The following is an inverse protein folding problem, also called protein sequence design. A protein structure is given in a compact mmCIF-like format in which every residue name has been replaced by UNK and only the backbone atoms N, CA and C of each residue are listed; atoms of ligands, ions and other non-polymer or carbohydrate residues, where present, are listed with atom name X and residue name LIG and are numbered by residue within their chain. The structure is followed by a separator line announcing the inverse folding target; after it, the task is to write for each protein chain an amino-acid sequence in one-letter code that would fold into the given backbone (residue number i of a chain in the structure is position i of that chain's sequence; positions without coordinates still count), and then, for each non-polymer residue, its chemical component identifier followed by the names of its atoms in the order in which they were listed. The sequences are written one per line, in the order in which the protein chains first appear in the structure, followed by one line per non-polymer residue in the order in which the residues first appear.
data_IF_360703430481
#
_entry.id   IF_360703430481
#
_cell.length_a   1.000
_cell.length_b   1.000
_cell.length_c   1.000
_cell.angle_alpha   90.00
_cell.angle_beta   90.00
_cell.angle_gamma   90.00
#
_symmetry.space_group_name_H-M   'P 1'
#
loop_
_entity.id
_entity.type
_entity.pdbx_description
1 polymer ?
#
# COMPACT_ATOMS: atom_id res chain seq x y z
N UNK A 1 -13.99 -31.02 11.01
CA UNK A 1 -15.29 -29.74 11.11
C UNK A 1 -14.64 -28.59 11.84
N UNK A 2 -14.13 -27.80 10.97
CA UNK A 2 -14.16 -26.02 11.64
C UNK A 2 -14.05 -25.75 10.13
N UNK A 3 -14.89 -25.46 8.98
CA UNK A 3 -14.50 -24.65 7.90
C UNK A 3 -15.35 -23.07 8.82
N UNK A 4 -14.28 -22.15 9.26
CA UNK A 4 -14.20 -20.99 9.55
C UNK A 4 -14.51 -20.32 8.69
N UNK A 5 -14.69 -19.87 7.70
CA UNK A 5 -15.36 -18.97 6.86
C UNK A 5 -15.48 -17.98 6.81
N UNK A 6 -13.55 -16.79 7.30
CA UNK A 6 -13.78 -15.57 8.01
C UNK A 6 -14.80 -14.45 7.02
N UNK A 7 -16.05 -14.26 6.98
CA UNK A 7 -16.48 -13.97 6.21
C UNK A 7 -16.59 -12.49 6.42
N UNK A 8 -15.79 -11.61 5.36
CA UNK A 8 -15.56 -10.47 4.68
C UNK A 8 -16.34 -8.90 5.66
N UNK A 9 -15.85 -8.78 7.12
CA UNK A 9 -14.89 -7.89 7.37
C UNK A 9 -14.34 -6.78 7.05
N UNK A 10 -13.50 -7.41 5.36
CA UNK A 10 -12.22 -7.16 4.58
C UNK A 10 -12.74 -5.95 3.15
N UNK A 11 -14.17 -6.03 3.01
CA UNK A 11 -14.43 -5.59 1.96
C UNK A 11 -14.65 -4.11 2.43
N UNK A 12 -15.68 -3.65 3.20
CA UNK A 12 -15.67 -2.68 3.54
C UNK A 12 -14.67 -1.49 3.15
N UNK A 13 -13.35 -1.91 3.88
CA UNK A 13 -12.16 -1.15 3.84
C UNK A 13 -11.38 -0.40 2.90
N UNK A 14 -11.55 -1.53 1.46
CA UNK A 14 -11.34 -1.55 0.95
C UNK A 14 -12.41 -0.65 -0.36
N UNK A 15 -13.03 -0.62 -0.41
CA UNK A 15 -14.18 0.19 -0.70
C UNK A 15 -13.74 1.44 -0.26
N UNK A 16 -13.88 1.72 0.84
CA UNK A 16 -13.77 2.87 0.96
C UNK A 16 -12.62 3.92 0.52
N UNK A 17 -11.33 2.89 0.08
CA UNK A 17 -10.18 3.33 -0.69
C UNK A 17 -10.43 3.96 -1.76
N UNK A 18 -10.96 2.87 -2.17
CA UNK A 18 -11.53 3.08 -3.84
C UNK A 18 -12.35 4.15 -3.85
N UNK A 19 -13.11 4.44 -3.60
CA UNK A 19 -14.38 5.60 -3.53
C UNK A 19 -13.91 6.83 -3.21
N UNK A 20 -12.80 6.78 -2.51
CA UNK A 20 -12.20 8.22 -2.01
C UNK A 20 -11.02 8.11 -3.37
N UNK A 21 -10.19 7.00 -3.96
CA UNK A 21 -9.67 7.42 -5.56
C UNK A 21 -10.43 7.67 -6.30
N UNK A 22 -11.96 6.95 -6.56
CA UNK A 22 -12.50 7.59 -7.56
C UNK A 22 -13.14 8.72 -7.56
N UNK A 23 -13.65 9.31 -6.51
CA UNK A 23 -14.31 10.52 -6.03
C UNK A 23 -13.11 11.92 -6.17
N UNK A 24 -11.50 11.43 -6.18
CA UNK A 24 -10.09 12.61 -6.89
C UNK A 24 -10.43 12.33 -8.13
N UNK A 25 -10.52 11.15 -8.83
CA UNK A 25 -10.28 11.35 -10.51
C UNK A 25 -11.45 11.79 -11.03
N UNK A 26 -12.30 11.75 -10.31
CA UNK A 26 -13.88 12.81 -11.26
C UNK A 26 -13.41 13.80 -10.31
N UNK A 27 -13.36 14.42 -9.44
CA UNK A 27 -12.82 15.96 -9.15
C UNK A 27 -11.64 16.59 -10.02
N UNK A 28 -10.80 15.86 -10.63
CA UNK A 28 -10.06 16.13 -11.68
C UNK A 28 -10.26 16.05 -12.70
N UNK A 29 -10.77 15.46 -12.99
CA UNK A 29 -11.29 15.88 -14.72
C UNK A 29 -12.46 16.43 -14.92
N UNK A 30 -13.29 17.15 -13.79
CA UNK A 30 -13.95 18.23 -13.69
C UNK A 30 -13.91 19.54 -14.03
N UNK A 31 -12.14 19.44 -13.12
CA UNK A 31 -11.32 20.88 -13.05
C UNK A 31 -11.20 20.65 -14.76
N UNK A 32 -10.21 19.52 -15.15
CA UNK A 32 -9.80 19.58 -17.03
C UNK A 32 -10.90 20.65 -17.92
N UNK A 33 -12.06 19.83 -17.45
CA UNK A 33 -13.57 20.00 -18.00
C UNK A 33 -14.00 21.47 -18.03
N UNK A 34 -14.03 21.95 -16.43
CA UNK A 34 -14.37 23.35 -16.44
C UNK A 34 -13.66 23.41 -15.62
N UNK A 35 -12.76 24.15 -15.79
CA UNK A 35 -11.37 25.33 -15.21
C UNK A 35 -11.79 26.11 -14.35
N UNK A 36 -12.12 26.15 -12.87
CA UNK A 36 -12.76 27.29 -11.87
C UNK A 36 -12.13 26.87 -10.75
N UNK A 37 -11.79 28.19 -9.66
CA UNK A 37 -10.96 28.17 -8.65
C UNK A 37 -12.00 27.38 -7.77
N UNK A 38 -13.32 27.22 -7.90
CA UNK A 38 -13.69 25.69 -6.63
C UNK A 38 -13.82 24.52 -7.71
N UNK A 39 -13.24 24.40 -8.96
CA UNK A 39 -12.96 22.83 -9.22
C UNK A 39 -11.99 22.64 -8.63
N UNK A 40 -10.31 23.54 -8.59
CA UNK A 40 -9.01 23.30 -8.29
C UNK A 40 -9.33 23.21 -6.50
N UNK A 41 -10.37 24.05 -6.00
CA UNK A 41 -10.56 23.60 -4.71
C UNK A 41 -11.21 22.45 -4.24
N UNK A 42 -12.28 21.68 -4.90
CA UNK A 42 -12.30 20.14 -4.69
C UNK A 42 -11.74 19.14 -4.76
N UNK A 43 -10.64 19.53 -6.46
CA UNK A 43 -9.57 18.32 -6.99
C UNK A 43 -8.50 18.21 -5.58
N UNK A 44 -8.18 19.81 -4.98
CA UNK A 44 -6.75 19.79 -3.89
C UNK A 44 -7.79 18.65 -2.55
N UNK A 45 -8.73 19.42 -2.30
CA UNK A 45 -9.54 18.17 -0.79
C UNK A 45 -9.54 16.71 -1.17
N UNK A 46 -10.33 16.67 -2.36
CA UNK A 46 -9.81 15.14 -2.66
C UNK A 46 -9.01 14.47 -2.45
N UNK A 47 -7.86 15.45 -3.61
CA UNK A 47 -6.26 14.41 -3.48
C UNK A 47 -5.87 14.55 -1.91
N UNK A 48 -6.05 15.53 -1.21
CA UNK A 48 -5.39 15.06 0.48
C UNK A 48 -6.53 14.11 1.04
N UNK A 49 -8.00 13.52 0.74
CA UNK A 49 -8.29 12.80 1.52
C UNK A 49 -8.03 11.29 1.12
N UNK A 50 -7.66 11.58 -0.20
CA UNK A 50 -6.72 9.77 -0.53
C UNK A 50 -5.67 9.89 -0.03
N UNK A 51 -5.03 10.97 0.20
CA UNK A 51 -3.81 10.59 0.58
C UNK A 51 -3.77 10.39 1.93
N UNK A 52 -4.27 10.76 2.86
CA UNK A 52 -4.49 10.78 4.13
C UNK A 52 -5.54 8.50 4.23
N UNK A 53 -6.58 8.72 3.65
CA UNK A 53 -7.48 7.39 3.90
C UNK A 53 -5.52 6.30 2.81
N UNK A 54 -5.36 6.55 1.55
CA UNK A 54 -4.13 5.48 1.59
C UNK A 54 -3.14 5.04 2.38
N UNK A 55 -2.63 6.48 3.17
CA UNK A 55 -1.37 6.00 4.37
C UNK A 55 -2.05 5.00 5.35
N UNK A 56 -3.48 5.32 5.66
CA UNK A 56 -4.48 4.88 6.84
C UNK A 56 -4.10 3.23 6.44
N UNK A 57 -4.64 3.01 5.20
CA UNK A 57 -5.00 1.51 4.61
C UNK A 57 -4.00 1.06 4.15
N UNK A 58 -2.81 1.82 3.53
CA UNK A 58 -1.54 0.92 3.75
C UNK A 58 -0.34 0.55 5.01
N UNK A 59 -1.35 1.41 6.45
CA UNK A 59 -0.48 1.00 7.32
C UNK A 59 -1.63 -0.75 7.96
N UNK A 60 -3.21 -0.34 7.89
CA UNK A 60 -3.88 -1.54 8.05
C UNK A 60 -3.66 -2.43 7.07
N UNK A 61 -3.37 -2.64 6.12
CA UNK A 61 -2.68 -3.95 4.99
C UNK A 61 -1.45 -4.29 5.53
N UNK A 62 -0.78 -3.87 5.92
CA UNK A 62 0.72 -4.09 6.47
C UNK A 62 0.99 -4.83 7.72
N UNK A 63 -0.32 -3.92 8.55
CA UNK A 63 0.03 -4.90 9.80
C UNK A 63 -0.94 -6.15 9.70
N UNK A 64 -2.01 -5.95 9.09
CA UNK A 64 -2.35 -7.43 8.42
C UNK A 64 -1.89 -8.52 7.75
N UNK A 65 -1.41 -7.89 7.04
CA UNK A 65 -0.41 -9.01 5.87
C UNK A 65 0.80 -9.30 6.56
N UNK A 66 1.58 -9.11 7.77
CA UNK A 66 2.40 -9.04 8.58
C UNK A 66 2.16 -10.07 9.50
N UNK A 67 0.70 -10.13 10.02
CA UNK A 67 0.28 -11.01 10.90
C UNK A 67 -0.01 -12.45 10.32
N UNK A 68 -0.79 -11.89 9.54
CA UNK A 68 -1.49 -12.81 8.39
C UNK A 68 -0.11 -14.34 7.81
N UNK A 69 0.75 -13.70 7.18
CA UNK A 69 2.08 -14.39 7.08
C UNK A 69 3.18 -14.74 7.97
N UNK A 70 2.74 -14.08 9.29
CA UNK A 70 3.73 -14.43 10.84
C UNK A 70 2.62 -15.93 11.40
N UNK A 71 1.31 -16.23 11.34
CA UNK A 71 1.02 -17.31 11.53
C UNK A 71 0.67 -18.32 10.52
N UNK A 72 0.55 -18.09 9.12
CA UNK A 72 1.23 -19.25 8.15
C UNK A 72 2.44 -19.36 8.48
N UNK A 73 3.79 -18.85 8.51
CA UNK A 73 5.31 -19.54 8.73
C UNK A 73 5.14 -20.46 9.79
N UNK A 74 4.21 -19.94 10.83
CA UNK A 74 4.22 -20.48 12.19
C UNK A 74 3.50 -21.86 12.19
N UNK A 75 2.59 -21.83 11.25
CA UNK A 75 1.89 -23.16 10.86
C UNK A 75 2.92 -24.26 10.07
N UNK A 76 3.62 -23.87 8.91
CA UNK A 76 4.53 -24.06 8.17
C UNK A 76 5.56 -25.20 9.52
N UNK A 77 6.23 -24.28 9.75
CA UNK A 77 7.00 -24.67 10.81
C UNK A 77 6.63 -25.98 11.64
N UNK A 78 5.43 -25.68 12.30
CA UNK A 78 4.77 -26.49 13.15
C UNK A 78 4.57 -28.17 12.59
N UNK A 79 4.32 -27.64 11.29
CA UNK A 79 4.23 -28.90 10.35
C UNK A 79 5.07 -30.07 9.74
N UNK A 80 6.04 -29.12 9.34
CA UNK A 80 7.77 -29.59 8.98
C UNK A 80 8.24 -30.37 10.51
N UNK A 81 7.80 -30.14 11.53
CA UNK A 81 8.26 -30.96 12.92
C UNK A 81 7.51 -31.64 13.02
N UNK A 82 6.17 -31.43 13.59
CA UNK A 82 5.14 -32.99 13.17
C UNK A 82 5.23 -33.66 12.21
N UNK A 83 5.46 -33.47 11.08
CA UNK A 83 5.55 -34.38 9.70
C UNK A 83 6.53 -34.85 9.03
N UNK A 84 7.60 -34.33 8.96
CA UNK A 84 9.02 -34.52 8.08
C UNK A 84 10.01 -34.79 9.50
N UNK A 85 9.78 -34.87 10.62
CA UNK A 85 10.83 -34.99 11.62
C UNK A 85 11.94 -33.69 11.48
N UNK A 86 12.00 -32.92 10.82
CA UNK A 86 12.71 -31.80 10.97
C UNK A 86 13.35 -31.61 11.68
N UNK A 87 15.18 -31.77 11.95
CA UNK A 87 15.95 -31.07 13.08
C UNK A 87 15.40 -29.61 13.49
N UNK A 88 15.83 -29.04 14.57
CA UNK A 88 15.19 -28.06 14.88
C UNK A 88 16.52 -26.77 14.58
N UNK A 89 17.76 -27.08 14.55
CA UNK A 89 18.77 -26.79 13.38
C UNK A 89 18.94 -26.43 11.99
N UNK A 90 18.18 -27.33 11.53
CA UNK A 90 18.17 -27.36 10.32
C UNK A 90 16.67 -26.31 9.78
N UNK A 91 15.50 -26.59 11.01
CA UNK A 91 14.83 -25.02 10.47
C UNK A 91 15.56 -23.60 10.72
N UNK A 92 16.03 -23.27 11.82
CA UNK A 92 17.24 -22.36 12.24
C UNK A 92 18.05 -21.86 10.79
N UNK A 93 18.73 -23.16 10.22
CA UNK A 93 19.50 -22.73 8.97
C UNK A 93 18.59 -22.32 8.04
N UNK A 94 17.18 -22.59 7.79
CA UNK A 94 16.26 -22.41 6.98
C UNK A 94 15.85 -20.59 7.40
N UNK A 95 15.45 -20.80 8.18
CA UNK A 95 15.34 -19.15 9.21
C UNK A 95 16.21 -18.11 8.85
N UNK A 96 17.22 -18.40 9.15
CA UNK A 96 18.31 -17.29 9.08
C UNK A 96 18.70 -17.38 7.52
N UNK A 97 19.08 -17.86 6.69
CA UNK A 97 18.86 -17.87 5.12
C UNK A 97 17.89 -16.81 4.45
N UNK A 98 16.73 -16.59 5.21
CA UNK A 98 15.60 -16.20 4.78
C UNK A 98 15.67 -14.29 5.54
N UNK A 99 15.93 -14.69 6.46
CA UNK A 99 16.22 -12.91 7.58
C UNK A 99 17.77 -12.46 6.81
N UNK A 100 18.85 -13.39 6.30
CA UNK A 100 19.95 -12.58 5.64
C UNK A 100 19.21 -12.04 4.21
N UNK A 101 18.61 -12.99 3.30
CA UNK A 101 18.14 -12.58 2.00
C UNK A 101 17.26 -11.15 2.29
N UNK A 102 16.64 -11.11 2.96
CA UNK A 102 15.63 -10.06 3.44
C UNK A 102 16.74 -8.35 3.69
N UNK A 103 17.95 -8.63 4.30
CA UNK A 103 18.82 -7.73 4.89
C UNK A 103 19.28 -7.38 3.17
N UNK A 104 20.03 -7.93 2.35
CA UNK A 104 20.12 -8.24 1.25
C UNK A 104 19.66 -7.07 0.10
N UNK A 105 18.23 -6.91 0.49
CA UNK A 105 17.49 -5.52 -0.02
C UNK A 105 16.67 -6.04 -1.58
N UNK A 106 16.18 -7.30 -1.47
CA UNK A 106 15.62 -6.78 -2.70
C UNK A 106 13.76 -5.81 -1.80
N UNK A 107 14.79 -4.39 -2.16
CA UNK A 107 14.08 -3.39 -2.35
C UNK A 107 13.49 -3.56 -3.74
N UNK A 108 12.14 -3.47 -3.92
CA UNK A 108 11.56 -3.16 -4.91
C UNK A 108 11.47 -1.60 -4.90
N UNK A 109 12.68 -1.35 -5.55
CA UNK A 109 12.45 -0.05 -5.93
C UNK A 109 11.41 0.08 -7.09
N UNK A 110 10.13 0.38 -6.67
CA UNK A 110 8.92 1.37 -7.12
C UNK A 110 10.20 1.73 -7.87
N UNK A 111 9.51 1.84 -9.51
CA UNK A 111 10.78 2.82 -10.50
C UNK A 111 10.53 4.10 -10.17
N UNK A 112 12.17 4.72 -9.95
CA UNK A 112 12.24 6.74 -9.49
C UNK A 112 11.05 6.95 -10.85
N UNK A 113 9.99 7.84 -10.19
CA UNK A 113 9.42 7.84 -11.51
C UNK A 113 10.81 8.51 -12.55
N UNK A 114 10.89 8.16 -14.29
CA UNK A 114 11.42 8.65 -14.90
C UNK A 114 11.31 10.23 -14.88
N UNK A 115 12.81 11.03 -14.46
CA UNK A 115 12.19 12.75 -14.95
C UNK A 115 12.29 12.73 -16.61
N UNK A 116 10.75 12.43 -16.84
CA UNK A 116 9.74 13.02 -18.30
C UNK A 116 10.12 13.94 -18.00
N UNK A 117 10.44 14.78 -18.98
CA UNK A 117 10.48 16.36 -19.66
C UNK A 117 9.27 16.87 -20.00
N UNK A 118 8.28 16.15 -19.54
CA UNK A 118 6.70 16.57 -20.02
C UNK A 118 6.52 18.11 -19.20
N UNK A 119 6.36 19.15 -20.02
CA UNK A 119 5.89 20.25 -19.56
C UNK A 119 4.63 20.35 -18.35
N UNK A 120 4.16 19.41 -18.79
CA UNK A 120 2.71 19.20 -17.83
C UNK A 120 3.45 18.57 -16.88
N UNK A 121 4.38 17.70 -16.07
CA UNK A 121 5.15 17.30 -14.66
C UNK A 121 5.50 18.14 -14.05
N UNK A 122 6.61 18.92 -15.20
CA UNK A 122 7.23 20.01 -14.31
C UNK A 122 6.23 21.33 -14.33
N UNK A 123 5.11 21.35 -14.75
CA UNK A 123 3.87 22.25 -13.91
C UNK A 123 3.46 21.71 -12.66
N UNK A 124 3.00 20.62 -13.15
CA UNK A 124 2.53 19.77 -11.55
C UNK A 124 3.79 20.06 -10.42
N UNK A 125 4.69 19.77 -10.48
CA UNK A 125 6.05 19.58 -9.51
C UNK A 125 6.18 20.89 -9.47
N UNK A 126 6.24 22.15 -9.71
CA UNK A 126 5.87 23.58 -9.78
C UNK A 126 4.84 23.90 -8.57
N UNK A 127 3.59 23.57 -9.10
CA UNK A 127 2.48 23.67 -8.25
C UNK A 127 2.54 23.14 -7.55
N UNK A 128 3.10 21.94 -7.00
CA UNK A 128 3.27 20.81 -5.83
C UNK A 128 4.00 21.16 -5.03
N UNK A 129 5.06 21.73 -5.32
CA UNK A 129 6.45 22.49 -4.64
C UNK A 129 6.13 24.00 -3.88
N UNK A 130 5.31 24.91 -4.39
CA UNK A 130 4.54 25.69 -4.37
C UNK A 130 3.18 25.77 -2.80
N UNK A 131 2.85 23.87 -3.30
CA UNK A 131 1.70 24.09 -2.29
C UNK A 131 2.65 23.04 -0.99
N UNK A 132 3.48 22.81 -0.67
CA UNK A 132 4.52 22.28 0.33
C UNK A 132 4.87 23.45 1.17
N UNK A 133 5.13 24.79 0.44
CA UNK A 133 5.91 25.93 1.29
C UNK A 133 5.35 26.92 1.62
N UNK A 134 3.50 26.22 1.22
CA UNK A 134 2.64 27.13 1.42
C UNK A 134 1.90 26.60 2.51
N UNK A 135 1.92 25.19 2.72
CA UNK A 135 1.34 24.76 4.64
C UNK A 135 3.09 24.29 5.41
#
# INVERSE_FOLDING_TARGET
MNEGGGKRSDDEGDDLLWNDFESCAQSVTLLYRNPSWKAMQTAAASTTQLYKSGIEHKKKAYDRGFIAGRQTLAREIYALRRYNGVSLDDIWKLLSKIVCAAEYGYSSRSPTPEQTDSPAVSFFQQVGNFFILVV
#
